data_IF_983630122277
#
_entry.id   IF_983630122277
#
_cell.length_a   1.000
_cell.length_b   1.000
_cell.length_c   1.000
_cell.angle_alpha   90.00
_cell.angle_beta   90.00
_cell.angle_gamma   90.00
#
_symmetry.space_group_name_H-M   'P 1'
#
loop_
_entity.id
_entity.type
_entity.pdbx_description
1 polymer ?
#
# COMPACT_ATOMS: atom_id res chain seq x y z
N UNK A 1 -2.56 -19.98 15.33
CA UNK A 1 -3.35 -20.34 13.94
C UNK A 1 -2.42 -19.40 13.10
N UNK A 2 -1.70 -19.86 11.64
CA UNK A 2 -1.37 -18.46 11.07
C UNK A 2 -2.37 -17.69 10.48
N UNK A 3 -2.16 -16.68 10.56
CA UNK A 3 -3.52 -15.80 9.78
C UNK A 3 -2.78 -15.26 8.56
N UNK A 4 -3.76 -15.98 7.71
CA UNK A 4 -3.55 -15.50 5.87
C UNK A 4 -3.46 -14.01 6.18
N UNK A 5 -2.58 -14.28 5.25
CA UNK A 5 -2.50 -11.75 5.12
C UNK A 5 -3.23 -12.11 4.48
N UNK A 6 -3.57 -10.66 3.88
CA UNK A 6 -4.84 -10.25 3.21
C UNK A 6 -4.36 -10.52 1.59
N UNK A 7 -4.83 -10.93 0.93
CA UNK A 7 -4.96 -10.77 -0.63
C UNK A 7 -5.33 -9.34 -0.95
N UNK A 8 -3.98 -8.26 -1.02
CA UNK A 8 -4.49 -6.99 -1.75
C UNK A 8 -4.59 -7.21 -3.73
N UNK A 9 -5.83 -6.58 -3.25
CA UNK A 9 -6.14 -5.89 -5.46
C UNK A 9 -5.39 -4.57 -5.43
N UNK A 10 -4.53 -4.56 -6.42
CA UNK A 10 -3.31 -3.64 -6.94
C UNK A 10 -4.41 -3.09 -7.94
N UNK A 11 -4.73 -1.83 -8.00
CA UNK A 11 -5.02 -0.74 -8.53
C UNK A 11 -4.37 -0.06 -9.09
N UNK A 12 -3.01 0.26 -8.98
CA UNK A 12 -2.27 1.23 -9.53
C UNK A 12 -1.08 0.94 -10.29
N UNK A 13 -0.68 2.26 -11.07
CA UNK A 13 0.46 2.10 -10.87
C UNK A 13 2.03 1.51 -10.22
N UNK A 14 2.20 0.47 -10.45
CA UNK A 14 3.26 0.24 -9.53
C UNK A 14 4.46 0.59 -10.27
N UNK A 15 5.52 0.68 -8.80
CA UNK A 15 6.46 1.89 -8.97
C UNK A 15 7.79 1.64 -8.29
N UNK A 16 9.27 1.60 -8.90
CA UNK A 16 10.44 1.55 -8.10
C UNK A 16 11.06 2.86 -7.31
N UNK A 17 11.02 2.46 -5.94
CA UNK A 17 11.66 2.78 -4.58
C UNK A 17 12.66 2.40 -4.11
N UNK A 18 14.27 3.21 -3.79
CA UNK A 18 15.10 2.26 -3.40
C UNK A 18 15.41 0.88 -3.46
N UNK A 19 14.76 0.22 -5.08
CA UNK A 19 14.79 -1.14 -5.46
C UNK A 19 13.57 -2.16 -5.05
N UNK A 20 12.45 -1.29 -3.90
CA UNK A 20 11.41 -2.22 -3.71
C UNK A 20 10.53 -1.42 -4.72
N UNK A 21 9.55 -2.64 -5.61
CA UNK A 21 8.56 -2.25 -5.94
C UNK A 21 7.24 -1.78 -5.19
N UNK A 22 6.75 -0.96 -5.21
CA UNK A 22 5.89 -0.60 -4.43
C UNK A 22 4.12 0.29 -5.07
N UNK A 23 3.58 -0.05 -4.66
CA UNK A 23 1.96 0.41 -5.34
C UNK A 23 1.22 0.86 -3.88
N UNK A 24 -0.09 0.69 -4.60
CA UNK A 24 -1.21 1.27 -3.49
C UNK A 24 -2.25 -0.15 -3.81
N UNK A 25 -2.81 -0.60 -2.18
CA UNK A 25 -3.44 -1.26 -1.83
C UNK A 25 -4.81 -0.73 -2.07
N UNK A 26 -6.03 -1.33 -1.79
CA UNK A 26 -7.35 -0.50 -2.23
C UNK A 26 -7.83 0.20 -0.64
N UNK A 27 -7.18 0.46 0.17
CA UNK A 27 -7.26 1.49 1.29
C UNK A 27 -6.37 2.57 0.90
N UNK A 28 -5.58 2.67 0.14
CA UNK A 28 -4.79 3.74 -0.48
C UNK A 28 -3.34 3.63 0.11
N UNK A 29 -2.97 2.76 1.19
CA UNK A 29 -1.79 2.36 1.75
C UNK A 29 -0.84 2.59 0.76
N UNK A 30 0.48 2.52 1.15
CA UNK A 30 1.68 2.24 0.43
C UNK A 30 2.00 0.78 0.38
N UNK A 31 1.93 0.00 -0.21
CA UNK A 31 2.24 -1.50 -0.01
C UNK A 31 3.85 -1.88 -1.18
N UNK A 32 4.46 -2.57 -0.20
CA UNK A 32 5.54 -3.13 -1.01
C UNK A 32 5.16 -4.76 -0.96
N UNK A 33 5.95 -5.59 -2.03
CA UNK A 33 5.70 -7.25 -2.16
C UNK A 33 6.70 -7.18 -1.34
N UNK A 34 6.01 -8.57 -0.48
CA UNK A 34 6.87 -9.49 0.50
C UNK A 34 6.59 -11.01 0.64
N UNK A 35 7.86 -11.43 0.35
CA UNK A 35 8.26 -12.99 0.24
C UNK A 35 7.47 -13.46 1.57
N UNK A 36 7.69 -12.82 2.48
CA UNK A 36 7.31 -13.24 4.16
C UNK A 36 6.13 -12.66 4.91
N UNK A 37 5.72 -11.71 4.17
CA UNK A 37 4.57 -10.28 4.87
C UNK A 37 5.43 -9.31 5.60
N UNK A 38 6.49 -9.63 6.33
CA UNK A 38 7.81 -8.79 6.89
C UNK A 38 8.18 -7.58 6.42
N UNK A 39 9.07 -8.16 5.34
CA UNK A 39 10.09 -7.60 4.46
C UNK A 39 9.97 -7.37 3.41
N UNK A 40 10.11 -6.51 2.79
CA UNK A 40 9.70 -5.42 1.42
C UNK A 40 10.77 -6.14 0.48
N UNK A 41 12.01 -6.73 0.58
CA UNK A 41 13.03 -7.35 0.16
C UNK A 41 12.63 -8.74 0.02
N UNK A 42 12.58 -9.02 -1.62
CA UNK A 42 12.94 -10.25 -2.06
C UNK A 42 14.06 -10.85 -1.32
N UNK A 43 13.95 -11.62 -0.92
CA UNK A 43 15.51 -12.55 -0.38
C UNK A 43 16.10 -13.04 -1.42
N UNK A 44 15.55 -13.43 -2.90
CA UNK A 44 16.19 -13.65 -4.09
C UNK A 44 16.75 -12.71 -5.05
N UNK A 45 16.13 -11.07 -4.63
CA UNK A 45 16.59 -10.37 -5.57
C UNK A 45 17.70 -9.23 -4.66
N UNK A 46 18.62 -9.06 -4.86
CA UNK A 46 20.10 -8.50 -4.51
C UNK A 46 19.53 -7.36 -6.10
N UNK A 47 18.61 -6.01 -5.92
CA UNK A 47 18.41 -5.40 -6.51
C UNK A 47 19.69 -4.10 -7.17
N UNK A 48 20.10 -4.40 -7.58
CA UNK A 48 21.23 -3.47 -8.27
C UNK A 48 20.90 -3.14 -9.59
N UNK A 49 19.91 -3.43 -10.24
CA UNK A 49 19.28 -2.82 -11.55
C UNK A 49 17.94 -2.72 -10.94
N UNK A 50 17.93 -1.02 -11.37
CA UNK A 50 16.87 -0.01 -11.18
C UNK A 50 15.50 -0.65 -12.42
N UNK A 51 16.12 -1.61 -13.56
CA UNK A 51 15.32 -1.74 -14.47
C UNK A 51 14.63 -2.72 -14.82
N UNK A 52 15.47 -3.81 -13.95
CA UNK A 52 14.41 -5.24 -13.41
C UNK A 52 13.45 -4.65 -11.78
N UNK A 53 13.50 -3.79 -11.68
CA UNK A 53 12.50 -3.79 -10.53
C UNK A 53 11.31 -2.73 -11.50
N UNK A 54 11.35 -2.17 -12.47
CA UNK A 54 10.10 -1.63 -12.99
C UNK A 54 9.65 -2.45 -13.26
N UNK A 55 10.21 -3.48 -14.21
CA UNK A 55 9.72 -4.41 -15.64
C UNK A 55 9.16 -5.44 -14.38
N UNK A 56 9.48 -5.37 -13.21
CA UNK A 56 9.02 -7.09 -12.20
C UNK A 56 7.43 -6.34 -11.33
N UNK A 57 7.92 -4.95 -11.50
CA UNK A 57 6.58 -4.29 -10.48
C UNK A 57 5.42 -4.02 -11.75
N UNK A 58 5.28 -4.30 -13.01
CA UNK A 58 4.42 -4.24 -14.16
C UNK A 58 3.76 -5.82 -14.04
N UNK A 59 4.83 -7.12 -13.90
CA UNK A 59 4.39 -8.37 -14.25
C UNK A 59 3.91 -8.89 -12.58
N UNK A 60 4.02 -8.25 -11.74
CA UNK A 60 3.68 -8.74 -9.98
C UNK A 60 2.06 -8.80 -9.79
N UNK A 61 1.69 -9.51 -10.37
CA UNK A 61 -0.13 -9.65 -9.82
C UNK A 61 -0.48 -10.12 -8.37
N UNK A 62 -1.59 -10.07 -8.27
CA UNK A 62 -2.06 -10.00 -6.84
C UNK A 62 -1.83 -11.33 -5.50
N UNK A 63 -1.06 -12.47 -6.18
CA UNK A 63 -1.12 -13.39 -5.61
C UNK A 63 0.01 -13.37 -4.52
N UNK A 64 0.57 -11.95 -3.98
CA UNK A 64 1.83 -12.53 -3.07
C UNK A 64 1.15 -11.82 -1.60
N UNK A 65 2.00 -11.70 -0.75
CA UNK A 65 2.08 -11.50 0.61
C UNK A 65 2.28 -10.04 0.56
N UNK A 66 2.22 -8.98 0.86
CA UNK A 66 2.45 -7.44 0.73
C UNK A 66 2.64 -7.13 2.33
N UNK A 67 3.86 -5.98 2.16
CA UNK A 67 4.14 -5.40 3.88
C UNK A 67 3.33 -3.78 3.58
N UNK A 68 2.00 -3.68 4.42
CA UNK A 68 1.51 -2.17 3.43
C UNK A 68 2.38 -1.07 4.92
N UNK A 69 2.84 0.01 4.55
CA UNK A 69 2.85 0.87 4.83
C UNK A 69 1.50 2.12 6.04
N UNK A 70 2.02 3.09 6.81
CA UNK A 70 0.79 3.46 7.42
C UNK A 70 0.56 2.40 8.67
N UNK A 71 -0.36 2.36 8.85
CA UNK A 71 -1.18 1.85 10.06
C UNK A 71 -0.83 -0.09 10.80
N UNK A 72 -1.02 -0.78 9.45
CA UNK A 72 -1.28 -1.64 9.35
C UNK A 72 1.00 -2.22 9.58
N UNK A 73 1.78 -0.88 9.04
CA UNK A 73 3.34 -0.98 9.31
C UNK A 73 3.27 -0.89 11.18
N UNK A 74 2.66 0.13 11.42
CA UNK A 74 2.95 0.38 12.62
C UNK A 74 2.37 -0.68 13.95
N UNK A 75 1.07 -1.36 13.50
CA UNK A 75 0.81 -2.92 14.23
C UNK A 75 1.97 -3.44 14.50
N UNK A 76 2.87 -3.68 13.40
CA UNK A 76 3.48 -5.08 13.45
C UNK A 76 5.17 -3.91 14.08
N UNK A 77 5.64 -2.72 13.48
CA UNK A 77 7.20 -2.62 13.88
C UNK A 77 6.81 -1.17 14.84
N UNK A 78 5.87 -0.57 15.22
CA UNK A 78 5.57 0.43 16.28
C UNK A 78 6.02 2.06 15.68
N UNK A 79 6.12 1.47 14.39
CA UNK A 79 6.29 3.22 13.20
C UNK A 79 5.47 2.73 11.99
N UNK A 80 5.09 3.61 11.41
CA UNK A 80 4.17 3.90 9.89
C UNK A 80 5.06 3.20 8.91
N UNK A 81 5.91 3.82 9.12
CA UNK A 81 7.13 3.57 7.75
C UNK A 81 7.31 5.48 7.41
N UNK A 82 6.63 6.41 7.79
CA UNK A 82 5.96 7.74 7.37
C UNK A 82 7.27 8.84 7.84
N UNK A 83 7.72 8.31 9.64
CA UNK A 83 8.23 9.29 10.28
C UNK A 83 9.07 9.95 9.74
N UNK A 84 10.43 8.55 8.73
CA UNK A 84 11.10 9.73 8.15
C UNK A 84 11.26 9.50 6.86
N UNK A 85 11.55 10.82 6.34
CA UNK A 85 11.37 11.37 4.75
C UNK A 85 11.91 10.25 3.98
N UNK A 86 13.58 9.92 4.42
CA UNK A 86 14.37 8.85 3.80
C UNK A 86 13.85 7.62 4.49
N UNK A 87 12.97 6.90 4.25
CA UNK A 87 12.28 5.45 4.47
C UNK A 87 11.50 5.17 2.88
N UNK A 88 11.81 3.76 2.49
CA UNK A 88 11.20 3.44 1.76
C UNK A 88 9.45 4.30 1.68
N UNK A 89 8.72 4.04 2.84
CA UNK A 89 7.41 4.18 3.16
C UNK A 89 7.29 5.63 2.30
N UNK A 90 8.29 6.40 2.90
CA UNK A 90 7.94 7.85 2.81
C UNK A 90 7.94 8.10 1.19
N UNK A 91 9.07 7.42 0.50
CA UNK A 91 9.37 8.14 -0.68
C UNK A 91 8.22 7.41 -1.61
N UNK A 92 7.88 6.32 -1.30
CA UNK A 92 6.97 5.61 -2.43
C UNK A 92 5.45 6.42 -1.98
N UNK A 93 5.28 6.83 -0.49
CA UNK A 93 4.27 8.09 -0.89
C UNK A 93 4.30 9.31 -1.62
N UNK A 94 5.65 9.51 -1.98
CA UNK A 94 5.71 11.18 -2.04
C UNK A 94 5.83 10.65 -3.86
N UNK A 95 5.98 9.82 -4.47
CA UNK A 95 6.45 9.20 -5.85
C UNK A 95 5.10 8.46 -6.31
N UNK A 96 4.20 7.92 -5.56
CA UNK A 96 3.26 7.36 -5.99
C UNK A 96 1.69 8.78 -5.62
N UNK A 97 2.32 10.04 -5.37
CA UNK A 97 1.41 11.33 -5.16
C UNK A 97 0.44 11.17 -3.97
N UNK A 98 0.29 10.55 -3.37
CA UNK A 98 -0.49 9.73 -2.07
C UNK A 98 0.18 10.96 -1.13
N UNK A 99 -0.82 11.58 -0.19
CA UNK A 99 -0.56 12.07 1.46
C UNK A 99 -0.56 10.83 2.18
N UNK A 100 0.66 10.40 2.73
CA UNK A 100 1.09 9.81 3.51
C UNK A 100 0.07 9.81 5.21
N UNK A 101 -0.56 8.56 5.90
CA UNK A 101 -0.98 9.10 7.06
C UNK A 101 0.07 8.59 7.93
N UNK A 102 0.70 9.93 8.21
CA UNK A 102 1.97 10.39 9.39
C UNK A 102 1.65 9.47 10.96
N UNK A 103 0.23 9.19 11.37
CA UNK A 103 -0.49 9.43 12.38
C UNK A 103 -1.16 7.99 12.52
N UNK A 104 -0.71 6.83 13.24
CA UNK A 104 -1.46 5.83 12.96
C UNK A 104 -2.43 5.69 14.22
N UNK A 105 -3.36 6.70 14.96
CA UNK A 105 -4.16 6.48 16.01
C UNK A 105 -4.73 5.47 15.90
N UNK A 106 -4.00 3.99 15.74
CA UNK A 106 -4.39 2.45 16.09
C UNK A 106 -4.50 2.31 17.65
N UNK A 107 -3.55 3.28 18.36
CA UNK A 107 -3.66 2.65 19.81
C UNK A 107 -5.07 3.59 20.33
N UNK A 108 -5.38 2.66 20.99
CA UNK A 108 -6.56 2.30 21.73
C UNK A 108 -6.54 3.86 22.72
N UNK A 109 -8.02 4.32 22.77
CA UNK A 109 -8.25 5.06 24.03
C UNK A 109 -9.47 5.35 24.75
N UNK A 110 -9.05 5.64 26.00
CA UNK A 110 -10.39 5.06 26.80
C UNK A 110 -11.43 6.64 26.63
N UNK A 111 -11.97 6.59 26.16
CA UNK A 111 -13.00 7.31 26.07
C UNK A 111 -14.58 7.46 27.22
N UNK A 112 -14.88 8.20 27.88
CA UNK A 112 -16.18 8.10 28.78
C UNK A 112 -16.89 9.16 27.24
N UNK A 113 -17.94 8.18 27.01
CA UNK A 113 -19.30 9.10 26.13
C UNK A 113 -20.47 9.23 27.11
N UNK A 114 -20.62 11.05 27.14
CA UNK A 114 -21.56 11.11 27.77
C UNK A 114 -21.32 10.83 29.82
N UNK A 115 -22.22 10.90 30.44
CA UNK A 115 -22.24 10.12 31.54
C UNK A 115 -22.19 8.29 31.24
N UNK A 116 -22.07 7.77 30.11
CA UNK A 116 -22.38 6.47 30.13
C UNK A 116 -20.39 5.71 30.81
N UNK A 117 -20.66 4.33 30.46
CA UNK A 117 -19.68 3.83 30.95
C UNK A 117 -17.82 3.84 29.72
N UNK A 118 -16.99 3.64 30.42
CA UNK A 118 -16.22 3.92 29.14
C UNK A 118 -15.86 2.89 28.40
N UNK A 119 -15.43 3.46 27.09
CA UNK A 119 -15.65 2.38 25.73
C UNK A 119 -14.12 3.14 25.32
N UNK A 120 -13.81 1.61 24.68
CA UNK A 120 -11.86 1.61 24.08
C UNK A 120 -12.29 2.17 22.59
N UNK A 121 -11.50 3.26 22.36
CA UNK A 121 -11.92 4.19 20.53
C UNK A 121 -10.40 4.21 20.19
N UNK A 122 -10.56 3.64 18.52
CA UNK A 122 -9.73 4.47 18.17
C UNK A 122 -10.21 4.75 16.65
N UNK A 123 -9.16 4.50 15.68
CA UNK A 123 -9.38 5.46 14.57
C UNK A 123 -8.79 3.89 13.61
N UNK A 124 -9.81 3.53 12.64
CA UNK A 124 -9.99 2.68 11.68
C UNK A 124 -8.72 2.99 10.68
N UNK A 125 -8.79 1.70 9.43
CA UNK A 125 -7.84 2.52 8.32
C UNK A 125 -8.00 3.30 7.75
N UNK A 126 -9.67 3.04 7.44
CA UNK A 126 -10.35 4.55 6.19
C UNK A 126 -10.96 5.65 7.31
N UNK A 127 -10.11 6.30 8.43
CA UNK A 127 -10.00 7.70 9.25
C UNK A 127 -11.17 7.20 10.06
N UNK A 128 -12.32 6.24 9.52
CA UNK A 128 -13.29 5.92 10.56
C UNK A 128 -13.11 5.84 11.94
N UNK A 129 -14.08 6.36 12.81
CA UNK A 129 -13.66 5.67 14.25
C UNK A 129 -14.51 4.34 14.49
N UNK A 130 -13.65 3.43 15.28
CA UNK A 130 -14.12 2.31 15.84
C UNK A 130 -14.11 2.17 17.15
N UNK A 131 -14.86 1.39 17.62
CA UNK A 131 -14.76 0.97 19.30
C UNK A 131 -14.36 -0.75 19.12
N UNK A 132 -13.49 -0.84 20.25
CA UNK A 132 -14.12 -2.63 20.61
C UNK A 132 -15.00 -3.27 20.76
N UNK A 133 -15.07 -4.46 20.56
CA UNK A 133 -16.34 -5.22 20.66
C UNK A 133 -16.09 -6.75 20.80
N UNK A 134 -16.94 -7.59 21.37
CA UNK A 134 -16.91 -8.73 21.42
C UNK A 134 -17.65 -9.52 20.48
N UNK A 135 -18.63 -8.95 19.64
CA UNK A 135 -20.21 -9.84 19.08
C UNK A 135 -19.89 -8.73 17.53
N UNK A 136 -19.13 -7.61 17.51
CA UNK A 136 -19.32 -6.98 16.13
C UNK A 136 -20.20 -6.21 15.55
N UNK A 137 -21.05 -5.86 17.10
CA UNK A 137 -22.48 -5.36 17.28
C UNK A 137 -22.06 -4.27 17.82
N UNK A 138 -22.16 -4.26 19.25
CA UNK A 138 -21.92 -3.32 20.18
C UNK A 138 -20.50 -3.05 20.80
N UNK A 139 -20.29 -1.86 21.10
CA UNK A 139 -19.05 -1.44 21.70
C UNK A 139 -18.73 -2.16 23.24
N UNK A 140 -17.88 -2.75 23.40
CA UNK A 140 -17.57 -3.60 24.94
C UNK A 140 -17.32 -2.26 25.53
N UNK A 141 -18.12 -2.47 26.73
CA UNK A 141 -18.04 -1.07 27.66
C UNK A 141 -17.00 -1.87 29.38
N UNK A 142 -16.74 -0.85 29.93
CA UNK A 142 -15.61 -0.45 31.35
C UNK A 142 -14.12 -0.56 31.22
N UNK A 143 -13.89 0.15 32.18
CA UNK A 143 -12.65 0.24 32.16
C UNK A 143 -11.76 -0.70 32.64
N UNK A 144 -11.80 -2.04 33.16
CA UNK A 144 -11.12 -2.88 33.20
C UNK A 144 -10.89 -3.67 31.93
N UNK A 145 -11.30 -3.54 30.77
CA UNK A 145 -11.53 -3.68 29.52
C UNK A 145 -10.70 -2.89 28.82
N UNK A 146 -10.78 -1.45 28.97
CA UNK A 146 -10.49 -0.53 28.17
C UNK A 146 -8.73 -0.47 28.55
N UNK A 147 -8.45 -0.57 30.28
CA UNK A 147 -7.25 -0.21 30.34
C UNK A 147 -6.49 -1.78 30.03
N UNK A 148 -6.91 -2.78 29.72
CA UNK A 148 -6.64 -3.91 29.14
C UNK A 148 -6.11 -3.45 27.97
N UNK A 149 -7.14 -3.26 26.82
CA UNK A 149 -6.49 -2.52 25.41
C UNK A 149 -5.37 -1.39 25.88
N UNK A 150 -5.53 -0.29 26.70
CA UNK A 150 -4.43 0.29 26.50
C UNK A 150 -3.28 -0.47 26.69
N UNK A 151 -3.00 -1.14 27.65
CA UNK A 151 -1.97 -1.59 27.93
C UNK A 151 -1.05 -3.37 27.68
N UNK A 152 -2.17 -3.52 27.15
CA UNK A 152 -2.07 -4.79 26.21
C UNK A 152 -2.33 -4.59 24.93
N UNK A 153 -1.24 -4.93 24.26
CA UNK A 153 -1.20 -4.67 22.51
C UNK A 153 -1.67 -5.96 21.69
N UNK A 154 -3.52 -6.11 22.77
CA UNK A 154 -4.01 -7.28 22.32
C UNK A 154 -5.46 -6.64 21.39
N UNK A 155 -5.40 -7.14 20.47
CA UNK A 155 -6.50 -6.66 19.57
C UNK A 155 -8.00 -7.21 20.45
N UNK A 156 -8.98 -6.28 20.52
CA UNK A 156 -10.40 -7.15 20.98
C UNK A 156 -10.48 -8.18 19.87
N UNK A 157 -11.73 -8.88 20.11
CA UNK A 157 -12.01 -10.13 19.59
C UNK A 157 -12.96 -9.92 18.10
N UNK A 158 -13.31 -8.62 18.14
CA UNK A 158 -14.26 -7.45 16.80
C UNK A 158 -13.93 -6.53 17.53
N UNK A 159 -14.50 -5.26 15.87
CA UNK A 159 -14.41 -3.98 16.63
C UNK A 159 -16.06 -3.41 16.03
N UNK A 160 -16.34 -2.39 16.40
CA UNK A 160 -17.75 -1.87 15.81
C UNK A 160 -17.31 -0.80 15.20
N UNK A 161 -16.98 -0.23 13.76
CA UNK A 161 -16.85 0.67 13.12
C UNK A 161 -18.13 1.77 12.80
N UNK A 162 -17.46 3.06 13.03
CA UNK A 162 -18.76 4.03 12.51
C UNK A 162 -18.69 4.24 10.92
N UNK A 163 -19.47 5.42 10.80
CA UNK A 163 -20.05 5.57 9.13
C UNK A 163 -20.98 4.33 8.72
N UNK A 164 -20.46 4.18 6.95
CA UNK A 164 -21.20 3.28 6.12
C UNK A 164 -21.09 1.98 6.71
N UNK A 165 -20.08 1.46 7.36
CA UNK A 165 -19.98 0.00 8.22
C UNK A 165 -21.64 0.43 9.21
N UNK A 166 -21.59 0.76 9.99
CA UNK A 166 -22.22 0.71 11.03
C UNK A 166 -23.93 1.16 10.56
N UNK A 167 -23.90 2.20 9.78
CA UNK A 167 -25.34 2.03 8.52
C UNK A 167 -25.95 1.16 7.84
N UNK A 168 -25.02 0.28 7.50
CA UNK A 168 -25.55 -0.74 7.17
C UNK A 168 -26.16 -1.92 8.00
N UNK A 169 -25.58 -2.03 9.30
CA UNK A 169 -26.51 -2.72 10.21
C UNK A 169 -27.27 -2.28 10.92
N UNK A 170 -27.29 -1.16 11.25
CA UNK A 170 -28.31 0.02 12.39
C UNK A 170 -29.42 1.08 11.30
N UNK A 171 -28.71 1.64 10.21
CA UNK A 171 -29.34 2.78 9.49
C UNK A 171 -28.87 3.46 9.78
N UNK A 172 -28.03 4.25 10.47
CA UNK A 172 -27.64 5.47 10.97
C UNK A 172 -25.77 5.10 10.91
N UNK A 173 -25.12 6.30 10.54
CA UNK A 173 -23.88 6.17 10.35
C UNK A 173 -22.92 6.54 12.03
N UNK A 174 -23.67 7.14 12.67
CA UNK A 174 -23.83 7.10 13.98
C UNK A 174 -22.58 8.85 13.68
N UNK A 175 -22.46 9.12 13.36
CA UNK A 175 -22.32 10.94 12.97
C UNK A 175 -22.73 11.61 12.57
N UNK A 176 -24.12 11.06 12.25
CA UNK A 176 -25.09 11.50 11.66
C UNK A 176 -26.67 12.32 13.08
N UNK A 177 -26.05 11.34 14.16
CA UNK A 177 -26.59 11.39 15.35
C UNK A 177 -25.74 12.02 16.76
N UNK A 178 -26.19 13.41 16.53
CA UNK A 178 -25.50 14.36 18.06
C UNK A 178 -26.08 13.05 19.43
N UNK A 179 -24.89 13.41 20.23
CA UNK A 179 -24.68 12.76 21.21
C UNK A 179 -24.44 10.95 21.25
N UNK A 180 -24.25 10.50 19.75
CA UNK A 180 -23.99 8.87 19.49
C UNK A 180 -22.20 8.82 20.20
N UNK A 181 -21.65 7.74 20.49
CA UNK A 181 -20.50 7.92 20.57
C UNK A 181 -19.99 8.03 19.42
N UNK A 182 -19.83 7.39 18.19
CA UNK A 182 -19.23 7.90 16.78
C UNK A 182 -18.91 9.43 16.97
N UNK A 183 -19.97 10.13 17.00
CA UNK A 183 -19.76 11.60 17.19
C UNK A 183 -18.80 12.17 18.18
N UNK A 184 -19.12 11.50 19.43
CA UNK A 184 -18.43 12.16 20.27
C UNK A 184 -16.93 11.62 20.58
N UNK A 185 -16.56 10.66 20.13
CA UNK A 185 -15.43 9.74 19.68
C UNK A 185 -14.28 11.05 18.88
N UNK A 186 -15.16 11.64 17.71
CA UNK A 186 -14.19 12.21 16.62
C UNK A 186 -14.14 13.38 17.29
N UNK A 187 -14.29 14.21 18.40
CA UNK A 187 -13.49 15.15 19.32
C UNK A 187 -12.53 14.52 20.09
N UNK A 188 -12.82 13.44 20.49
CA UNK A 188 -11.66 12.89 21.66
C UNK A 188 -10.26 12.30 20.87
N UNK A 189 -10.61 11.56 19.70
CA UNK A 189 -9.50 11.43 18.64
C UNK A 189 -8.68 12.44 17.68
N UNK A 190 -9.49 13.57 17.64
CA UNK A 190 -9.11 14.38 17.22
C UNK A 190 -9.40 13.75 15.09
N UNK A 191 -10.66 13.17 15.24
CA UNK A 191 -11.01 12.92 13.65
C UNK A 191 -11.69 13.70 12.88
N UNK A 192 -11.50 13.34 11.26
CA UNK A 192 -12.46 14.03 10.54
C UNK A 192 -12.98 13.20 9.36
N UNK A 193 -13.79 11.78 9.86
CA UNK A 193 -14.08 10.98 8.92
C UNK A 193 -14.21 11.35 7.38
N UNK A 194 -13.86 10.25 6.72
CA UNK A 194 -14.72 11.09 5.21
C UNK A 194 -16.05 10.81 5.27
N UNK A 195 -16.76 9.75 5.67
CA UNK A 195 -18.30 9.67 6.11
C UNK A 195 -19.03 10.47 6.74
N UNK A 196 -18.45 10.85 7.53
CA UNK A 196 -19.10 12.47 7.92
C UNK A 196 -20.26 12.89 7.68
N UNK A 197 -19.45 12.94 6.33
CA UNK A 197 -20.28 14.76 5.34
C UNK A 197 -21.06 13.68 4.16
N UNK A 198 -20.69 12.68 4.21
CA UNK A 198 -20.87 11.69 2.93
C UNK A 198 -21.88 10.89 2.38
N UNK A 199 -22.96 10.66 1.64
CA UNK A 199 -23.96 9.60 1.55
C UNK A 199 -22.93 8.38 1.24
N UNK A 200 -23.41 7.04 1.70
CA UNK A 200 -22.96 5.97 1.82
C UNK A 200 -22.46 5.31 0.36
N UNK A 201 -23.32 6.10 -0.84
CA UNK A 201 -23.73 5.36 -1.90
C UNK A 201 -22.71 5.83 -2.70
N UNK A 202 -21.43 6.68 -2.35
CA UNK A 202 -20.08 7.26 -3.10
C UNK A 202 -19.19 6.09 -3.41
N UNK A 203 -18.57 5.26 -3.84
CA UNK A 203 -17.15 4.55 -4.05
C UNK A 203 -16.51 5.46 -3.47
N UNK A 204 -15.85 4.78 -2.62
CA UNK A 204 -14.49 5.83 -1.95
C UNK A 204 -13.35 6.18 -3.16
N UNK A 205 -13.84 7.34 -3.44
CA UNK A 205 -13.16 7.89 -4.99
C UNK A 205 -11.66 8.76 -3.97
N UNK A 206 -11.23 7.70 -3.85
CA UNK A 206 -9.54 8.38 -2.80
C UNK A 206 -9.18 9.27 -4.49
N UNK A 207 -9.62 10.89 -4.45
CA UNK A 207 -8.85 11.96 -5.32
C UNK A 207 -8.01 11.40 -5.74
N UNK A 208 -7.85 10.83 -7.32
CA UNK A 208 -6.82 10.31 -8.11
C UNK A 208 -6.26 11.95 -8.12
N UNK A 209 -4.85 12.22 -7.75
CA UNK A 209 -4.06 12.92 -7.92
C UNK A 209 -4.93 13.58 -9.26
N UNK A 210 -4.86 14.84 -9.26
CA UNK A 210 -5.68 16.02 -10.40
C UNK A 210 -4.47 15.90 -11.59
N UNK A 211 -4.89 14.71 -12.52
CA UNK A 211 -3.92 14.93 -13.66
C UNK A 211 -3.95 15.71 -14.46
N UNK A 212 -2.80 16.80 -14.00
CA UNK A 212 -2.73 17.46 -14.95
C UNK A 212 -2.73 17.29 -16.67
N UNK A 213 -3.58 16.98 -17.10
CA UNK A 213 -3.25 16.67 -18.40
C UNK A 213 -1.34 17.37 -19.26
N UNK A 214 -0.78 16.67 -19.25
CA UNK A 214 0.45 16.68 -19.94
C UNK A 214 0.42 16.96 -21.12
N UNK A 215 0.46 18.30 -21.71
CA UNK A 215 0.30 18.48 -22.94
C UNK A 215 0.93 17.84 -23.73
N UNK A 216 -0.37 16.92 -24.86
CA UNK A 216 0.29 16.22 -26.56
C UNK A 216 1.15 16.57 -26.79
N UNK A 217 2.71 16.18 -26.20
CA UNK A 217 4.04 16.09 -27.31
C UNK A 217 3.55 15.55 -28.48
N UNK A 218 2.95 15.43 -29.26
CA UNK A 218 2.60 14.89 -30.80
C UNK A 218 4.09 14.56 -31.35
N UNK A 219 4.88 13.66 -30.30
CA UNK A 219 5.56 12.60 -31.04
C UNK A 219 5.45 11.75 -32.51
N UNK A 220 5.52 12.64 -33.58
CA UNK A 220 5.64 11.93 -34.71
C UNK A 220 6.34 10.78 -34.96
N UNK A 221 5.66 10.06 -34.97
CA UNK A 221 6.55 8.40 -35.20
C UNK A 221 6.85 8.77 -36.82
N UNK A 222 7.73 8.78 -37.21
CA UNK A 222 8.74 8.93 -38.60
C UNK A 222 9.92 8.10 -38.24
N UNK A 223 10.24 7.53 -37.49
CA UNK A 223 11.56 6.87 -37.21
C UNK A 223 11.99 4.89 -37.02
N UNK A 224 10.58 4.72 -37.42
CA UNK A 224 10.49 3.12 -36.76
C UNK A 224 10.85 1.73 -38.18
N UNK A 225 11.44 2.58 -39.15
CA UNK A 225 11.95 1.89 -40.50
C UNK A 225 13.60 1.48 -40.69
N UNK A 226 14.01 2.20 -39.84
CA UNK A 226 15.69 2.21 -39.49
C UNK A 226 16.41 1.41 -38.84
N UNK A 227 15.93 1.29 -37.61
CA UNK A 227 16.38 0.01 -36.48
C UNK A 227 16.60 -1.15 -36.64
N UNK A 228 15.53 -1.99 -37.43
CA UNK A 228 15.47 -3.33 -38.28
C UNK A 228 16.43 -3.63 -39.07
N UNK A 229 16.91 -2.61 -39.85
CA UNK A 229 17.85 -3.12 -40.69
C UNK A 229 20.01 -2.82 -40.39
N UNK A 230 19.52 -2.21 -39.63
CA UNK A 230 20.89 -1.78 -38.60
C UNK A 230 21.48 -3.31 -37.69
N UNK A 231 20.68 -3.75 -37.66
CA UNK A 231 21.04 -4.70 -36.58
C UNK A 231 21.31 -6.53 -37.34
N UNK A 232 20.37 -6.57 -38.76
CA UNK A 232 20.74 -7.70 -39.57
C UNK A 232 22.58 -7.20 -40.12
N UNK A 233 22.91 -6.41 -40.22
CA UNK A 233 23.73 -5.99 -40.80
C UNK A 233 25.18 -6.66 -40.19
N UNK A 234 25.00 -6.10 -38.70
CA UNK A 234 26.11 -6.18 -37.69
C UNK A 234 26.01 -7.52 -37.63
N UNK A 235 25.32 -8.46 -37.21
CA UNK A 235 25.34 -9.74 -37.53
C UNK A 235 26.16 -10.73 -38.40
N UNK A 236 25.41 -10.23 -40.03
CA UNK A 236 26.50 -10.36 -41.16
C UNK A 236 27.73 -10.08 -40.91
N UNK A 237 28.45 -8.95 -40.11
CA UNK A 237 29.49 -8.38 -40.19
C UNK A 237 30.43 -9.38 -38.78
N UNK A 238 29.96 -9.45 -38.51
CA UNK A 238 30.76 -10.76 -37.16
C UNK A 238 30.92 -12.04 -37.32
N UNK A 239 29.38 -12.65 -38.51
CA UNK A 239 29.43 -13.67 -38.66
C UNK A 239 30.30 -14.17 -39.66
N UNK A 240 30.54 -13.35 -41.05
CA UNK A 240 31.58 -13.26 -42.22
C UNK A 240 33.14 -13.41 -41.15
N UNK A 241 33.47 -12.64 -39.90
CA UNK A 241 34.52 -12.30 -39.34
C UNK A 241 35.10 -13.29 -38.98
N UNK A 242 34.19 -14.29 -38.14
CA UNK A 242 34.37 -15.87 -37.45
C UNK A 242 35.05 -16.62 -38.65
N UNK A 243 34.12 -16.73 -39.40
CA UNK A 243 34.51 -17.72 -40.54
C UNK A 243 36.05 -17.38 -41.39
N UNK A 244 36.56 -16.13 -41.36
CA UNK A 244 37.58 -16.24 -41.69
C UNK A 244 39.07 -16.40 -40.92
N UNK A 245 38.60 -16.46 -39.35
CA UNK A 245 39.77 -17.21 -38.57
C UNK A 245 39.94 -18.61 -38.73
N UNK A 246 38.61 -18.93 -38.59
CA UNK A 246 38.58 -20.36 -38.67
C UNK A 246 39.36 -21.14 -40.10
N UNK A 247 39.43 -20.33 -41.10
CA UNK A 247 39.90 -20.99 -41.99
C UNK A 247 41.67 -20.81 -41.94
N UNK A 248 41.93 -19.89 -41.78
CA UNK A 248 43.58 -19.78 -41.13
C UNK A 248 44.34 -20.50 -40.28
N UNK A 249 43.52 -20.76 -39.08
CA UNK A 249 43.70 -21.97 -37.90
C UNK A 249 43.99 -23.59 -38.69
N UNK A 250 43.30 -23.68 -39.66
CA UNK A 250 43.45 -25.32 -40.13
C UNK A 250 44.46 -25.16 -41.30
N UNK A 251 44.87 -23.75 -41.86
CA UNK A 251 46.01 -24.17 -42.88
C UNK A 251 47.04 -24.12 -42.06
N UNK A 252 47.80 -23.36 -40.78
CA UNK A 252 48.85 -23.92 -40.14
C UNK A 252 48.52 -25.28 -39.08
N UNK A 253 48.06 -25.86 -39.16
CA UNK A 253 48.14 -27.58 -38.71
C UNK A 253 48.58 -28.28 -39.66
N UNK A 254 48.41 -27.92 -41.11
CA UNK A 254 48.83 -28.76 -42.39
C UNK A 254 50.39 -28.68 -42.88
N UNK A 255 51.15 -28.26 -41.98
CA UNK A 255 52.42 -27.51 -42.40
C UNK A 255 53.67 -27.94 -41.62
N UNK A 256 53.38 -29.17 -40.30
CA UNK A 256 53.95 -29.41 -39.44
C UNK A 256 54.00 -31.30 -39.89
#
# INVERSE_FOLDING_TARGET
>A
MPSHPPTAVVYSKSLCVQGIPATLDRDGNVVCWSDDGEECTPKYLSWRDKDLCNQVAEYLKPTYTYNACGCPHFEQRRTTGYEREDSWCSQAANKLGVVPQKACNTKWTCSQVDDGPLISIRLALDGNVECSSNDGRECATGEQLCNSLLNSYKQPAATVKCGCSLKASTGVTGYDTDGHWCSDSMAVLGANPPEKDFSCNQPVVFAAALENPVPNQAVTFAGLAFVVAGMALVALFVYRNRRAQSTNEERQQLVL
#
